data_IF_833999175787
#
_entry.id   IF_833999175787
#
_cell.length_a   1.000
_cell.length_b   1.000
_cell.length_c   1.000
_cell.angle_alpha   90.00
_cell.angle_beta   90.00
_cell.angle_gamma   90.00
#
_symmetry.space_group_name_H-M   'P 1'
#
loop_
_entity.id
_entity.type
_entity.pdbx_description
1 polymer ?
#
# COMPACT_ATOMS: atom_id res chain seq x y z
N UNK A 1 19.13 -20.82 3.75
CA UNK A 1 19.47 -19.21 3.66
C UNK A 1 18.26 -18.81 3.20
N UNK A 2 17.19 -18.05 3.70
CA UNK A 2 16.15 -17.29 3.83
C UNK A 2 15.91 -15.64 3.70
N UNK A 3 15.61 -15.42 3.07
CA UNK A 3 15.26 -13.36 3.56
C UNK A 3 14.13 -13.06 3.33
N UNK A 4 13.24 -12.83 4.49
CA UNK A 4 12.04 -12.53 4.69
C UNK A 4 11.67 -10.49 4.47
N UNK A 5 11.29 -9.95 3.74
CA UNK A 5 10.89 -8.79 3.85
C UNK A 5 9.31 -8.21 3.88
N UNK A 6 9.08 -7.03 4.62
CA UNK A 6 7.60 -6.72 5.00
C UNK A 6 7.63 -5.01 4.49
N UNK A 7 6.98 -4.64 3.90
CA UNK A 7 6.54 -3.13 3.10
C UNK A 7 8.14 -2.65 2.62
N UNK A 8 8.94 -1.43 2.80
CA UNK A 8 10.05 -1.34 2.65
C UNK A 8 11.06 -2.14 2.44
N UNK A 9 10.92 -3.22 3.53
CA UNK A 9 11.54 -4.68 3.39
C UNK A 9 12.19 -5.41 2.29
N UNK A 10 10.43 -5.19 1.71
CA UNK A 10 10.65 -5.87 0.26
C UNK A 10 12.05 -5.48 -0.29
N UNK A 11 11.57 -4.12 -0.68
CA UNK A 11 12.83 -3.46 -1.65
C UNK A 11 14.03 -3.94 -1.34
N UNK A 12 14.35 -3.86 0.12
CA UNK A 12 15.59 -4.16 1.01
C UNK A 12 15.90 -5.30 0.30
N UNK A 13 15.23 -7.21 0.87
CA UNK A 13 15.04 -7.94 0.39
C UNK A 13 15.21 -8.58 -0.73
N UNK A 14 14.81 -8.11 -2.25
CA UNK A 14 15.09 -7.93 -3.70
C UNK A 14 16.55 -7.38 -3.49
N UNK A 15 16.66 -6.19 -3.12
CA UNK A 15 18.62 -5.15 -3.53
C UNK A 15 19.28 -6.31 -2.64
N UNK A 16 18.92 -7.25 -1.57
CA UNK A 16 19.73 -8.07 -0.75
C UNK A 16 20.08 -8.98 -1.77
N UNK A 17 19.43 -9.36 -1.93
CA UNK A 17 19.87 -10.97 -2.81
C UNK A 17 20.47 -11.09 -4.06
N UNK A 18 19.88 -10.30 -5.19
CA UNK A 18 20.77 -9.62 -6.18
C UNK A 18 21.99 -9.14 -5.55
N UNK A 19 22.21 -8.61 -4.60
CA UNK A 19 23.73 -8.20 -4.27
C UNK A 19 24.74 -9.48 -3.77
N UNK A 20 23.51 -10.17 -2.90
CA UNK A 20 24.49 -11.39 -2.59
C UNK A 20 24.94 -12.53 -3.22
N UNK A 21 24.39 -12.62 -4.69
CA UNK A 21 24.04 -13.40 -5.60
C UNK A 21 25.72 -12.94 -6.40
N UNK A 22 25.50 -11.73 -7.08
CA UNK A 22 26.22 -10.98 -7.94
C UNK A 22 27.85 -10.86 -7.27
N UNK A 23 27.79 -10.11 -5.98
CA UNK A 23 29.02 -9.80 -5.91
C UNK A 23 30.24 -10.25 -4.51
N UNK A 24 28.57 -11.55 -3.91
CA UNK A 24 29.52 -12.55 -3.05
C UNK A 24 29.16 -13.88 -3.60
N UNK A 25 28.81 -14.45 -4.97
CA UNK A 25 28.65 -15.83 -5.10
C UNK A 25 27.42 -16.41 -3.86
N UNK A 26 26.79 -16.18 -3.34
CA UNK A 26 25.89 -16.57 -2.80
C UNK A 26 24.91 -16.71 -2.58
N UNK A 27 24.01 -17.73 -3.49
CA UNK A 27 22.63 -18.53 -3.66
C UNK A 27 21.44 -18.85 -2.14
N UNK A 28 20.94 -17.91 -2.14
CA UNK A 28 19.42 -18.04 -1.48
C UNK A 28 18.54 -19.15 -2.10
N UNK A 29 18.05 -20.13 -0.72
CA UNK A 29 16.87 -21.10 -0.83
C UNK A 29 15.55 -20.50 -1.15
N UNK A 30 15.33 -19.52 -0.17
CA UNK A 30 14.23 -18.51 -0.69
C UNK A 30 14.02 -17.22 0.21
N UNK A 31 13.20 -16.57 -0.88
CA UNK A 31 12.86 -15.62 -0.64
C UNK A 31 10.99 -14.81 0.10
N UNK A 32 10.92 -14.52 1.09
CA UNK A 32 9.48 -14.24 1.36
C UNK A 32 9.28 -12.28 1.36
N UNK A 33 8.15 -12.24 0.36
CA UNK A 33 8.05 -10.62 0.58
C UNK A 33 6.91 -10.47 1.29
N UNK A 34 6.10 -9.76 1.83
CA UNK A 34 4.91 -9.39 2.13
C UNK A 34 4.88 -7.57 2.40
N UNK A 35 3.40 -7.78 1.48
CA UNK A 35 2.99 -6.32 1.21
C UNK A 35 4.08 -5.17 0.50
N UNK A 36 4.49 -6.16 -0.94
CA UNK A 36 5.47 -5.74 -1.45
C UNK A 36 5.75 -4.37 -2.20
N UNK A 37 6.90 -3.60 -2.24
CA UNK A 37 6.99 -2.62 -3.01
C UNK A 37 8.36 -2.78 -3.71
N UNK A 38 8.04 -3.09 -4.67
CA UNK A 38 9.09 -3.52 -5.98
C UNK A 38 9.51 -2.57 -6.59
N UNK A 39 8.43 -1.56 -7.14
CA UNK A 39 8.31 -0.62 -8.02
C UNK A 39 7.52 0.40 -7.44
N UNK A 40 8.36 1.44 -7.35
CA UNK A 40 7.46 3.04 -6.82
C UNK A 40 6.49 3.48 -7.53
N UNK A 41 6.84 3.37 -8.97
CA UNK A 41 5.69 4.02 -9.65
C UNK A 41 3.78 3.38 -8.97
N UNK A 42 4.07 2.40 -8.70
CA UNK A 42 2.60 1.68 -8.46
C UNK A 42 2.05 2.51 -6.98
N UNK A 43 2.84 2.98 -6.42
CA UNK A 43 2.28 3.56 -5.13
C UNK A 43 2.33 5.06 -5.13
N UNK A 44 3.24 5.60 -5.92
CA UNK A 44 3.06 6.88 -5.73
C UNK A 44 2.62 8.06 -6.37
N UNK A 45 1.28 9.19 -6.12
CA UNK A 45 0.37 9.39 -6.36
C UNK A 45 1.04 10.42 -7.37
N UNK A 46 2.03 10.82 -7.94
CA UNK A 46 2.76 11.98 -8.49
C UNK A 46 1.74 12.76 -9.54
N UNK A 47 1.52 13.38 -10.43
CA UNK A 47 1.32 14.25 -11.17
C UNK A 47 1.38 13.93 -12.73
N UNK A 48 0.70 12.97 -13.33
CA UNK A 48 1.49 12.40 -14.58
C UNK A 48 1.57 10.91 -14.68
N UNK A 49 1.69 10.10 -13.40
CA UNK A 49 1.24 8.80 -12.50
C UNK A 49 -0.12 8.14 -12.11
N UNK A 50 -0.77 7.81 -13.56
CA UNK A 50 -2.23 7.63 -13.05
C UNK A 50 -2.26 5.80 -12.49
N UNK A 51 -1.27 5.05 -12.71
CA UNK A 51 -0.97 3.99 -11.80
C UNK A 51 -1.56 3.52 -10.39
N UNK A 52 -1.05 4.23 -9.48
CA UNK A 52 -1.71 3.90 -8.67
C UNK A 52 -2.50 4.08 -8.26
N UNK A 53 -3.67 4.83 -8.62
CA UNK A 53 -5.26 5.07 -8.88
C UNK A 53 -5.86 3.66 -8.97
N UNK A 54 -5.30 2.94 -10.13
CA UNK A 54 -6.17 1.91 -10.57
C UNK A 54 -5.45 0.42 -10.09
N UNK A 55 -4.24 0.64 -9.35
CA UNK A 55 -3.84 -0.41 -8.29
C UNK A 55 -4.63 -0.20 -7.17
N UNK A 56 -4.40 0.45 -6.67
CA UNK A 56 -5.56 1.13 -5.19
C UNK A 56 -7.01 0.54 -4.97
N UNK A 57 -7.50 0.56 -6.37
CA UNK A 57 -9.16 0.76 -6.60
C UNK A 57 -10.17 -0.74 -5.91
N UNK A 58 -9.25 -2.18 -5.95
CA UNK A 58 -9.38 -3.09 -5.00
C UNK A 58 -9.42 -2.95 -3.63
N UNK A 59 -8.10 -2.65 -2.96
CA UNK A 59 -7.81 -2.38 -1.61
C UNK A 59 -8.89 -1.79 -1.52
N UNK A 60 -9.13 -0.26 -1.97
CA UNK A 60 -10.30 0.55 -1.02
C UNK A 60 -12.07 0.21 -1.40
N UNK A 61 -12.09 -1.11 -2.22
CA UNK A 61 -13.11 -1.69 -2.24
C UNK A 61 -13.17 -2.37 -1.20
N UNK A 62 -12.05 -3.54 -0.89
CA UNK A 62 -12.15 -4.39 0.61
C UNK A 62 -12.17 -3.60 1.90
N UNK A 63 -11.76 -2.33 1.67
CA UNK A 63 -11.74 -1.68 3.06
C UNK A 63 -13.39 -0.78 3.21
N UNK A 64 -13.99 -0.32 2.13
CA UNK A 64 -15.54 -0.30 1.92
C UNK A 64 -16.18 -1.41 1.88
N UNK A 65 -16.12 -2.53 1.84
CA UNK A 65 -16.76 -3.80 2.21
C UNK A 65 -16.57 -4.50 3.94
N UNK A 66 -15.69 -4.08 4.41
CA UNK A 66 -15.35 -4.28 5.54
C UNK A 66 -15.88 -3.45 6.55
N UNK A 67 -16.04 -1.68 6.47
CA UNK A 67 -16.71 -0.88 6.95
C UNK A 67 -18.07 -0.98 6.85
N UNK A 68 -18.62 -1.51 5.94
CA UNK A 68 -20.39 -1.74 5.72
C UNK A 68 -20.32 -0.51 4.79
N UNK A 69 -19.58 -0.18 3.97
CA UNK A 69 -20.05 1.57 2.92
C UNK A 69 -20.37 0.86 1.94
N UNK A 70 -20.48 -0.03 1.24
CA UNK A 70 -21.71 -0.54 0.55
C UNK A 70 -22.70 -0.78 0.15
N UNK A 71 -22.92 -1.23 -0.72
CA UNK A 71 -24.47 -1.55 -0.48
C UNK A 71 -24.80 -3.05 -0.44
N UNK A 72 -26.15 -3.12 0.02
CA UNK A 72 -26.31 -4.60 0.55
C UNK A 72 -26.06 -5.41 -0.47
N UNK A 73 -26.21 -5.37 -2.20
CA UNK A 73 -25.91 -6.44 -2.99
C UNK A 73 -24.39 -6.99 -3.23
N UNK A 74 -23.39 -5.24 -2.78
CA UNK A 74 -22.05 -5.41 -2.75
C UNK A 74 -21.44 -6.46 -1.51
N UNK A 75 -22.73 -6.33 -0.72
CA UNK A 75 -22.00 -7.05 0.96
C UNK A 75 -22.12 -8.65 1.12
N UNK A 76 -22.86 -8.98 -0.36
CA UNK A 76 -22.69 -10.98 -0.24
C UNK A 76 -21.97 -11.28 -0.09
N UNK A 77 -20.71 -11.41 -1.22
CA UNK A 77 -19.98 -12.04 -1.46
C UNK A 77 -18.44 -11.02 -1.90
N UNK A 78 -17.44 -11.64 -1.05
CA UNK A 78 -16.16 -10.42 -0.64
C UNK A 78 -15.38 -11.07 -1.78
N UNK A 79 -15.12 -11.95 -2.46
CA UNK A 79 -14.28 -12.78 -3.82
C UNK A 79 -14.68 -12.16 -4.77
N UNK A 80 -16.56 -11.91 -5.19
CA UNK A 80 -16.53 -11.68 -6.31
C UNK A 80 -16.62 -9.99 -6.75
N UNK A 81 -17.27 -9.32 -5.45
CA UNK A 81 -17.09 -8.11 -5.77
C UNK A 81 -15.09 -7.98 -5.74
N UNK A 82 -14.03 -8.04 -5.38
CA UNK A 82 -12.63 -7.63 -5.43
C UNK A 82 -12.74 -8.52 -7.33
N UNK A 83 -13.00 -9.56 -7.37
CA UNK A 83 -12.93 -9.76 -8.92
C UNK A 83 -13.18 -8.83 -9.99
N UNK A 84 -14.67 -8.48 -10.06
CA UNK A 84 -15.72 -7.63 -10.48
C UNK A 84 -14.70 -6.07 -10.53
N UNK A 85 -14.29 -5.59 -9.32
CA UNK A 85 -13.74 -4.54 -8.97
C UNK A 85 -12.43 -4.07 -10.02
N UNK A 86 -11.67 -5.29 -9.87
CA UNK A 86 -10.24 -5.39 -10.43
C UNK A 86 -10.46 -5.60 -12.28
N UNK A 87 -11.54 -5.86 -12.51
CA UNK A 87 -11.67 -6.09 -13.84
C UNK A 87 -11.72 -4.58 -14.15
N UNK A 88 -13.06 -4.29 -13.28
CA UNK A 88 -13.18 -2.69 -14.09
C UNK A 88 -12.05 -1.89 -13.80
N UNK A 89 -11.44 -1.57 -12.58
CA UNK A 89 -9.94 -1.36 -12.36
C UNK A 89 -9.55 -1.39 -13.74
N UNK A 90 -8.81 -2.39 -14.11
CA UNK A 90 -7.83 -2.91 -15.35
C UNK A 90 -8.98 -2.58 -16.32
N UNK A 91 -10.02 -2.27 -17.15
CA UNK A 91 -10.32 -1.95 -17.88
C UNK A 91 -10.79 -0.30 -18.36
N UNK A 92 -12.12 -0.57 -17.79
CA UNK A 92 -12.72 1.04 -17.88
C UNK A 92 -12.07 1.94 -17.59
N UNK A 93 -11.53 1.99 -15.74
CA UNK A 93 -11.23 3.05 -14.97
C UNK A 93 -9.74 3.26 -15.93
N UNK A 94 -9.11 2.07 -16.54
CA UNK A 94 -7.95 2.82 -16.80
C UNK A 94 -7.87 3.40 -17.92
N UNK A 95 -9.24 3.02 -19.15
CA UNK A 95 -9.29 3.77 -20.20
C UNK A 95 -9.80 4.94 -19.82
N UNK A 96 -10.76 5.29 -19.01
CA UNK A 96 -11.16 6.70 -18.41
C UNK A 96 -10.27 7.34 -18.30
N UNK A 97 -9.66 7.06 -17.05
CA UNK A 97 -7.66 7.75 -17.07
C UNK A 97 -7.02 8.53 -17.69
N UNK A 98 -7.06 7.28 -18.98
CA UNK A 98 -6.34 7.81 -20.72
C UNK A 98 -6.84 8.54 -21.06
N UNK A 99 -8.12 8.49 -21.17
CA UNK A 99 -9.29 9.42 -21.73
C UNK A 99 -9.04 11.61 -21.77
N UNK A 100 -8.80 11.03 -19.99
CA UNK A 100 -8.85 12.43 -19.01
C UNK A 100 -9.55 13.14 -19.90
N UNK A 101 -9.55 14.34 -20.07
CA UNK A 101 -10.47 15.29 -20.27
C UNK A 101 -11.28 15.39 -22.03
N UNK A 102 -10.68 14.02 -22.56
CA UNK A 102 -11.31 13.78 -23.95
C UNK A 102 -12.56 13.23 -23.47
N UNK A 103 -13.20 12.46 -22.21
CA UNK A 103 -14.35 12.03 -21.57
C UNK A 103 -15.37 12.42 -22.21
N UNK A 104 -16.83 12.16 -22.38
CA UNK A 104 -17.95 12.91 -22.64
C UNK A 104 -18.24 13.03 -21.20
N UNK A 105 -19.53 14.00 -20.74
CA UNK A 105 -20.03 13.74 -19.75
C UNK A 105 -20.80 12.80 -19.44
N UNK A 106 -21.19 12.09 -19.95
CA UNK A 106 -21.97 10.62 -19.49
C UNK A 106 -21.09 9.67 -19.42
N UNK A 107 -19.80 9.72 -20.16
CA UNK A 107 -18.98 8.71 -19.78
C UNK A 107 -18.26 8.98 -18.36
N UNK A 108 -17.77 10.17 -18.05
CA UNK A 108 -17.55 10.81 -17.18
C UNK A 108 -18.71 10.19 -15.58
N UNK A 109 -19.63 11.02 -15.60
CA UNK A 109 -20.63 10.22 -15.18
C UNK A 109 -20.55 8.76 -14.41
N UNK A 110 -20.82 8.29 -16.03
CA UNK A 110 -20.93 6.65 -15.11
C UNK A 110 -19.31 6.03 -14.37
N UNK A 111 -18.55 6.65 -14.81
CA UNK A 111 -17.10 6.42 -14.29
C UNK A 111 -17.49 6.70 -12.30
N UNK A 112 -18.08 7.93 -12.89
CA UNK A 112 -18.58 8.60 -11.12
C UNK A 112 -18.86 7.51 -10.08
N UNK A 113 -19.92 7.27 -11.32
CA UNK A 113 -21.49 6.31 -10.09
C UNK A 113 -20.26 5.00 -10.06
N UNK A 114 -19.61 4.42 -10.54
CA UNK A 114 -18.84 2.93 -10.67
C UNK A 114 -18.01 3.07 -9.49
N UNK A 115 -17.13 3.90 -9.64
CA UNK A 115 -16.27 4.05 -8.84
C UNK A 115 -17.18 4.86 -7.43
N UNK A 116 -17.85 5.57 -7.26
CA UNK A 116 -18.94 5.72 -5.57
C UNK A 116 -19.29 4.00 -5.01
N UNK A 117 -20.04 3.48 -6.09
CA UNK A 117 -20.56 2.05 -5.75
C UNK A 117 -19.51 0.95 -5.32
N UNK A 118 -18.29 1.49 -5.34
CA UNK A 118 -17.19 0.38 -5.30
C UNK A 118 -16.48 1.16 -4.22
N UNK A 119 -16.32 2.19 -4.06
CA UNK A 119 -15.80 2.74 -2.70
C UNK A 119 -16.40 3.26 -1.81
N UNK A 120 -17.59 3.31 -1.65
CA UNK A 120 -18.51 4.09 -0.79
C UNK A 120 -18.52 5.42 -0.62
N UNK A 121 -17.63 6.07 -1.50
CA UNK A 121 -17.43 7.38 -1.31
C UNK A 121 -18.51 8.35 -2.14
N UNK A 122 -18.99 9.91 -2.20
CA UNK A 122 -19.71 10.36 -2.73
C UNK A 122 -19.67 10.69 -3.72
N UNK A 123 -20.30 10.62 -4.72
CA UNK A 123 -19.88 11.58 -6.26
C UNK A 123 -19.15 12.56 -6.13
N UNK A 124 -20.04 13.44 -5.49
CA UNK A 124 -19.21 14.76 -5.38
C UNK A 124 -17.76 14.85 -4.91
N UNK A 125 -17.62 13.91 -4.24
CA UNK A 125 -15.48 13.63 -3.64
C UNK A 125 -15.26 13.41 -4.89
N UNK A 126 -16.10 12.21 -5.33
CA UNK A 126 -15.10 11.48 -6.68
C UNK A 126 -14.63 12.70 -7.66
N UNK A 127 -16.30 13.13 -8.05
CA UNK A 127 -15.86 14.52 -9.46
C UNK A 127 -14.85 15.61 -8.99
N UNK A 128 -14.93 15.92 -7.44
CA UNK A 128 -13.80 16.85 -7.41
C UNK A 128 -12.45 16.45 -7.39
N UNK A 129 -12.41 14.90 -7.03
CA UNK A 129 -11.04 14.37 -7.28
C UNK A 129 -10.80 14.11 -8.37
N UNK A 130 -11.46 14.55 -9.44
CA UNK A 130 -11.33 14.36 -10.75
C UNK A 130 -11.28 12.48 -11.44
N UNK A 131 -11.72 12.26 -10.62
CA UNK A 131 -11.34 10.44 -10.75
C UNK A 131 -10.63 9.52 -10.16
N UNK A 132 -9.56 10.59 -9.26
CA UNK A 132 -7.99 10.38 -8.80
C UNK A 132 -8.18 10.05 -7.19
N UNK A 133 -8.64 9.15 -7.12
CA UNK A 133 -8.56 8.83 -5.29
C UNK A 133 -7.79 8.39 -4.59
N UNK A 134 -6.65 9.58 -4.12
CA UNK A 134 -5.50 9.25 -3.49
C UNK A 134 -5.84 8.51 -1.86
N UNK A 135 -5.13 7.75 -1.71
CA UNK A 135 -4.86 6.90 -0.48
C UNK A 135 -5.05 7.80 0.52
N UNK A 136 -4.43 8.95 0.99
CA UNK A 136 -3.83 9.38 2.79
C UNK A 136 -5.65 10.23 2.59
N UNK A 137 -6.46 10.56 1.28
CA UNK A 137 -7.48 11.38 1.45
C UNK A 137 -8.85 10.60 1.68
N UNK A 138 -8.67 9.14 0.75
CA UNK A 138 -9.25 7.73 1.33
C UNK A 138 -9.59 7.49 2.74
N UNK A 139 -8.38 7.31 3.45
CA UNK A 139 -8.26 6.69 5.11
C UNK A 139 -8.78 7.74 5.98
N UNK A 140 -9.06 8.86 4.94
CA UNK A 140 -9.50 10.29 5.74
C UNK A 140 -10.90 10.46 5.43
N UNK A 141 -11.90 10.11 4.51
CA UNK A 141 -13.30 10.37 4.07
C UNK A 141 -14.24 9.90 3.98
N UNK A 142 -13.62 8.01 4.20
CA UNK A 142 -14.34 7.13 3.94
C UNK A 142 -15.63 6.92 5.39
N UNK A 143 -14.90 7.18 6.31
CA UNK A 143 -15.74 7.40 7.47
C UNK A 143 -15.77 8.71 8.22
N UNK A 144 -16.00 9.62 7.27
CA UNK A 144 -15.51 11.69 7.69
C UNK A 144 -16.94 12.12 8.30
N UNK A 145 -18.07 11.04 7.87
CA UNK A 145 -19.38 11.37 8.00
C UNK A 145 -19.75 10.84 9.71
N UNK A 146 -18.90 9.82 10.22
CA UNK A 146 -18.96 9.52 11.67
C UNK A 146 -17.93 9.88 12.79
N UNK A 147 -17.25 10.52 12.08
CA UNK A 147 -15.93 11.34 12.97
C UNK A 147 -15.05 10.70 13.18
N UNK A 148 -14.40 9.68 12.28
CA UNK A 148 -13.71 8.38 12.25
C UNK A 148 -12.54 8.71 10.83
N UNK A 149 -11.75 7.86 11.17
CA UNK A 149 -10.53 7.80 10.19
C UNK A 149 -10.19 6.33 9.65
N UNK A 150 -9.79 5.52 9.05
CA UNK A 150 -8.94 4.39 8.65
C UNK A 150 -7.53 3.92 8.71
N UNK A 151 -7.24 3.11 9.27
CA UNK A 151 -5.96 2.62 9.37
C UNK A 151 -5.55 2.61 7.67
N UNK A 152 -4.12 3.51 7.46
CA UNK A 152 -2.93 3.23 6.54
C UNK A 152 -2.37 1.97 6.32
N UNK A 153 -1.57 1.54 7.51
CA UNK A 153 -1.47 -0.13 7.21
C UNK A 153 -2.42 -0.88 7.15
N UNK A 154 -3.53 -1.11 8.01
CA UNK A 154 -4.31 -2.04 8.26
C UNK A 154 -6.10 -1.07 8.29
N UNK A 155 -6.16 -1.53 7.17
CA UNK A 155 -7.81 -0.58 6.78
C UNK A 155 -8.69 -1.17 8.00
N UNK A 156 -8.59 -1.71 8.64
CA UNK A 156 -9.46 -2.27 9.45
C UNK A 156 -9.56 -1.81 11.01
N UNK A 157 -8.26 -0.88 11.47
CA UNK A 157 -8.49 0.02 12.48
C UNK A 157 -9.32 1.38 12.50
N UNK A 158 -9.75 1.73 13.36
CA UNK A 158 -10.68 3.45 13.06
C UNK A 158 -9.81 4.12 14.09
N UNK A 159 -9.52 5.35 13.71
CA UNK A 159 -8.95 6.44 14.41
C UNK A 159 -10.01 7.65 14.65
N UNK A 160 -9.52 8.49 15.86
CA UNK A 160 -9.84 9.79 15.45
C UNK A 160 -9.53 11.19 15.45
N UNK A 161 -9.92 11.40 14.56
CA UNK A 161 -8.80 13.33 14.31
C UNK A 161 -9.41 14.44 15.02
N UNK A 162 -8.88 15.68 15.24
CA UNK A 162 -8.66 16.73 15.73
C UNK A 162 -10.38 17.24 14.83
N UNK A 163 -10.08 17.45 13.65
CA UNK A 163 -10.53 18.26 12.39
C UNK A 163 -11.15 17.55 11.28
N UNK A 164 -12.68 17.18 11.58
CA UNK A 164 -12.96 16.46 10.43
C UNK A 164 -13.20 16.89 9.19
N UNK A 165 -12.44 18.47 8.97
CA UNK A 165 -12.35 18.86 7.51
C UNK A 165 -11.03 18.64 7.31
N UNK A 166 -9.72 18.39 7.60
CA UNK A 166 -8.36 17.96 7.43
C UNK A 166 -8.62 16.87 5.82
N UNK A 167 -7.54 17.22 5.17
CA UNK A 167 -7.75 16.36 3.92
C UNK A 167 -6.38 15.47 3.94
N UNK A 168 -5.74 15.59 5.27
CA UNK A 168 -5.21 13.94 5.81
C UNK A 168 -5.41 13.76 7.20
N UNK A 169 -4.80 12.37 7.40
CA UNK A 169 -5.14 11.71 8.77
C UNK A 169 -4.20 12.36 9.53
N UNK A 170 -4.66 12.48 11.23
CA UNK A 170 -3.50 13.31 12.47
C UNK A 170 -2.35 12.11 12.83
N UNK A 171 -2.73 11.13 13.00
CA UNK A 171 -2.22 9.46 13.10
C UNK A 171 -2.43 8.48 12.37
N UNK A 172 -2.04 7.41 12.18
CA UNK A 172 -2.22 6.67 11.15
C UNK A 172 -3.12 5.44 12.79
N UNK A 173 -4.49 4.96 13.02
CA UNK A 173 -4.61 4.19 13.76
C UNK A 173 -4.09 2.50 13.89
N UNK A 174 -3.85 2.28 13.00
CA UNK A 174 -3.11 0.79 12.58
C UNK A 174 -1.67 0.71 13.01
N UNK A 175 -1.17 2.18 12.99
CA UNK A 175 0.49 2.03 13.10
C UNK A 175 0.33 2.36 15.03
N UNK A 176 -0.38 2.99 15.35
CA UNK A 176 -0.38 3.38 16.88
C UNK A 176 -0.98 1.95 17.41
N UNK A 177 -1.73 0.83 17.25
CA UNK A 177 -2.27 0.25 17.93
C UNK A 177 -0.89 -1.26 18.32
N UNK A 178 0.22 -1.33 16.72
CA UNK A 178 1.22 -2.31 16.56
C UNK A 178 2.33 -1.43 17.49
N UNK A 179 2.67 -0.29 17.48
CA UNK A 179 3.74 0.19 17.96
C UNK A 179 4.06 0.29 19.46
N UNK A 180 3.35 0.23 20.59
CA UNK A 180 3.47 -0.31 21.88
C UNK A 180 4.07 -1.58 21.79
N UNK A 181 3.43 -2.71 21.40
CA UNK A 181 4.09 -3.72 21.04
C UNK A 181 5.32 -4.16 20.78
N UNK A 182 5.57 -3.91 19.49
CA UNK A 182 7.11 -3.83 19.01
C UNK A 182 8.32 -3.42 19.82
N UNK A 183 7.76 -1.92 20.68
CA UNK A 183 8.59 -1.30 21.51
C UNK A 183 8.84 -1.82 22.72
N UNK A 184 8.32 -2.84 23.50
CA UNK A 184 8.02 -3.54 24.46
C UNK A 184 9.06 -4.87 24.25
N UNK A 185 8.81 -5.60 23.36
CA UNK A 185 8.92 -6.77 22.87
C UNK A 185 10.91 -7.23 22.28
N UNK A 186 11.09 -5.89 21.24
CA UNK A 186 12.36 -5.33 21.22
C UNK A 186 13.29 -5.11 22.21
N UNK A 187 12.71 -4.24 22.96
CA UNK A 187 13.40 -3.74 24.37
C UNK A 187 13.58 -4.90 25.09
N UNK A 188 12.95 -5.69 25.57
CA UNK A 188 12.76 -6.74 26.33
C UNK A 188 14.05 -7.76 25.71
N UNK A 189 13.61 -8.38 25.13
CA UNK A 189 14.41 -9.06 24.13
C UNK A 189 15.95 -8.54 24.03
N UNK A 190 16.12 -7.50 23.67
CA UNK A 190 17.69 -7.00 23.48
C UNK A 190 18.19 -6.67 24.38
N UNK A 191 17.66 -6.22 25.67
CA UNK A 191 18.03 -6.18 27.39
C UNK A 191 18.23 -8.07 27.85
N UNK A 192 17.15 -8.77 27.80
CA UNK A 192 17.12 -9.69 28.98
C UNK A 192 17.99 -10.92 27.77
N UNK A 193 17.86 -11.54 26.62
CA UNK A 193 18.42 -12.39 25.87
C UNK A 193 19.45 -11.92 24.81
N UNK A 194 19.78 -10.82 24.69
CA UNK A 194 20.95 -10.68 24.50
C UNK A 194 21.87 -9.88 25.26
N UNK A 195 21.57 -9.42 26.31
CA UNK A 195 22.10 -8.80 27.57
C UNK A 195 23.21 -7.15 26.72
N UNK A 196 21.90 -6.78 26.01
CA UNK A 196 23.01 -5.45 25.30
C UNK A 196 21.89 -4.08 26.43
N UNK A 197 23.01 -3.21 26.85
CA UNK A 197 22.45 -2.13 27.84
C UNK A 197 22.50 -1.01 27.06
N UNK A 198 22.04 -0.21 27.10
CA UNK A 198 22.26 0.93 26.57
C UNK A 198 21.16 2.14 27.36
N UNK A 199 22.02 3.25 27.30
CA UNK A 199 20.97 4.81 27.74
C UNK A 199 20.31 5.39 26.91
N UNK A 200 20.32 5.06 25.69
CA UNK A 200 19.78 5.51 24.52
C UNK A 200 18.63 4.88 23.86
N UNK A 201 17.65 5.53 23.68
CA UNK A 201 16.10 5.10 23.65
C UNK A 201 16.05 4.15 22.40
N UNK A 202 15.25 3.44 22.38
CA UNK A 202 15.81 2.74 20.66
C UNK A 202 13.98 3.27 20.52
N UNK A 203 14.58 3.49 19.22
CA UNK A 203 13.83 4.26 18.08
C UNK A 203 12.73 3.36 17.19
N UNK A 204 12.12 2.71 16.98
CA UNK A 204 11.21 2.00 16.29
C UNK A 204 11.47 2.45 15.07
N UNK A 205 10.81 3.69 14.16
CA UNK A 205 11.01 4.80 13.52
C UNK A 205 11.63 5.86 13.68
N UNK A 206 12.84 5.79 12.94
CA UNK A 206 13.35 7.08 12.87
C UNK A 206 13.19 7.36 11.30
N UNK A 207 13.23 9.11 11.21
CA UNK A 207 13.39 9.66 9.83
C UNK A 207 14.07 9.52 8.83
N UNK A 208 15.16 8.57 9.16
CA UNK A 208 16.32 7.87 8.35
C UNK A 208 16.07 7.91 6.96
N UNK A 209 14.65 7.64 6.33
CA UNK A 209 14.17 7.49 4.90
C UNK A 209 14.16 8.46 4.12
N UNK A 210 13.55 9.85 4.86
CA UNK A 210 14.35 10.81 4.06
C UNK A 210 15.52 11.30 3.56
N UNK A 211 16.49 11.09 3.67
CA UNK A 211 18.11 11.07 3.50
C UNK A 211 18.21 10.24 2.31
N UNK A 212 17.63 8.67 2.47
CA UNK A 212 17.69 7.66 1.49
C UNK A 212 18.28 8.36 0.05
N UNK A 213 19.33 8.42 -0.62
CA UNK A 213 19.65 8.67 -1.89
C UNK A 213 19.72 7.67 -2.83
N UNK A 214 18.62 7.41 -3.70
CA UNK A 214 18.54 6.46 -5.18
C UNK A 214 19.50 7.10 -6.10
N UNK A 215 20.45 7.32 -6.34
CA UNK A 215 21.09 8.05 -7.08
C UNK A 215 21.37 6.70 -8.52
N UNK A 216 21.51 5.57 -8.43
CA UNK A 216 21.12 5.26 -9.58
C UNK A 216 19.50 5.18 -10.30
N UNK A 217 18.72 5.49 -9.93
CA UNK A 217 17.70 5.50 -10.42
C UNK A 217 16.96 7.32 -10.66
N UNK A 218 17.97 7.98 -11.43
CA UNK A 218 17.45 9.48 -11.69
C UNK A 218 16.14 9.42 -12.92
N UNK A 219 15.74 10.58 -12.24
CA UNK A 219 14.70 10.37 -13.30
C UNK A 219 13.49 9.55 -13.88
N UNK A 220 13.30 8.43 -12.64
CA UNK A 220 12.77 7.44 -12.74
C UNK A 220 12.23 6.94 -11.43
N UNK A 221 11.16 5.90 -11.26
CA UNK A 221 10.89 5.56 -10.23
C UNK A 221 11.74 4.48 -9.21
N UNK A 222 12.13 4.23 -8.24
CA UNK A 222 12.67 3.44 -7.78
C UNK A 222 11.98 1.92 -7.90
N UNK A 223 12.81 1.12 -9.07
CA UNK A 223 12.10 0.21 -9.07
C UNK A 223 13.17 -1.35 -8.77
N UNK A 224 13.24 -2.50 -7.81
CA UNK A 224 14.25 -2.98 -7.76
C UNK A 224 13.82 -4.52 -8.17
N UNK A 225 12.66 -4.64 -9.25
CA UNK A 225 11.72 -6.06 -9.99
C UNK A 225 12.65 -6.56 -10.41
N UNK A 226 13.83 -6.09 -11.40
CA UNK A 226 14.58 -6.57 -12.30
C UNK A 226 15.38 -7.57 -11.66
N UNK A 227 16.11 -6.76 -10.05
CA UNK A 227 16.99 -7.02 -9.42
C UNK A 227 16.70 -8.19 -8.66
N UNK A 228 15.27 -8.86 -8.60
CA UNK A 228 14.93 -9.76 -7.94
C UNK A 228 14.65 -10.93 -9.15
N UNK A 229 13.89 -10.75 -10.29
CA UNK A 229 13.31 -11.24 -11.82
C UNK A 229 14.95 -12.38 -12.13
N UNK A 230 16.34 -11.69 -12.02
CA UNK A 230 17.36 -12.04 -12.16
C UNK A 230 17.71 -12.97 -11.18
N UNK A 231 17.99 -12.46 -9.73
CA UNK A 231 17.65 -13.58 -8.44
C UNK A 231 17.25 -15.05 -8.80
N UNK A 232 15.92 -14.54 -9.02
CA UNK A 232 14.97 -15.74 -9.47
C UNK A 232 15.53 -16.68 -10.80
N UNK A 233 15.79 -15.93 -11.59
CA UNK A 233 16.72 -16.54 -13.39
C UNK A 233 17.98 -17.01 -12.90
N UNK A 234 18.90 -16.76 -11.90
CA UNK A 234 20.21 -17.11 -12.06
C UNK A 234 20.10 -18.54 -11.25
N UNK A 235 19.02 -18.33 -10.04
CA UNK A 235 18.91 -19.36 -9.17
C UNK A 235 17.42 -20.31 -9.45
N UNK A 236 17.40 -21.14 -10.16
CA UNK A 236 16.06 -21.61 -10.36
C UNK A 236 15.90 -22.75 -9.14
N UNK A 237 16.31 -22.95 -8.28
CA UNK A 237 16.15 -23.40 -6.87
C UNK A 237 15.61 -22.27 -5.83
N UNK A 238 15.70 -20.68 -6.33
CA UNK A 238 14.88 -19.79 -5.38
C UNK A 238 13.58 -20.16 -5.20
N UNK A 239 13.41 -20.40 -3.79
CA UNK A 239 11.36 -20.33 -3.77
C UNK A 239 10.88 -19.12 -3.45
N UNK A 240 10.34 -18.38 -4.04
CA UNK A 240 9.35 -16.85 -4.04
C UNK A 240 8.22 -17.13 -3.42
N UNK A 241 7.89 -16.53 -2.29
CA UNK A 241 6.98 -16.39 -1.68
C UNK A 241 6.39 -15.54 -1.43
N UNK A 242 5.16 -14.45 -2.64
CA UNK A 242 4.34 -13.51 -2.08
C UNK A 242 3.27 -13.57 -1.14
N UNK A 243 3.61 -12.42 -0.47
CA UNK A 243 2.03 -12.52 0.66
C UNK A 243 1.84 -10.95 1.02
N UNK A 244 0.07 -10.91 0.44
CA UNK A 244 -0.49 -9.27 0.91
C UNK A 244 -1.82 -9.86 1.24
N UNK A 245 -2.37 -8.84 1.75
CA UNK A 245 -3.40 -8.91 2.94
C UNK A 245 -4.78 -7.94 1.92
N UNK A 246 -5.84 -8.47 1.84
CA UNK A 246 -7.02 -7.61 1.45
C UNK A 246 -7.20 -5.85 1.91
N UNK A 247 -7.12 -5.79 3.41
CA UNK A 247 -6.76 -4.79 4.21
C UNK A 247 -5.24 -3.52 4.02
N UNK A 248 -4.60 -4.51 3.43
CA UNK A 248 -2.79 -3.45 3.53
C UNK A 248 -2.52 -2.89 2.31
N UNK A 249 -2.77 -1.63 2.07
CA UNK A 249 -2.18 -0.50 1.09
C UNK A 249 -0.75 -0.89 0.64
N UNK A 250 -0.21 -2.01 0.32
CA UNK A 250 0.74 -2.34 -0.42
C UNK A 250 0.72 -3.95 -0.67
#
# INVERSE_FOLDING_TARGET
KFLIGESYGTTRAAGLAGHLQKELGMNLNGIMLISSILNFQTARFNPGNDLPYILFLPTYTATAWYHKRLSEDLQANFQEILSEVSEFAATEYTLALMKGDLLSIEERFQIIQKLARYTGLSENYIDGAKLRINIHKFVKELLRDQHRTVGRLDSRYIGIDRDDTGAEIDYDPSYTAIQGAYTATLNDYVQRDLNFKSDLPYQISAPIYKDWKFEDYHNQYLNVAETLREAISMNPFLLFFPLWGYHFYL
#
